data_IF_218886565351
#
_entry.id   IF_218886565351
#
_cell.length_a   1.000
_cell.length_b   1.000
_cell.length_c   1.000
_cell.angle_alpha   90.00
_cell.angle_beta   90.00
_cell.angle_gamma   90.00
#
_symmetry.space_group_name_H-M   'P 1'
#
loop_
_entity.id
_entity.type
_entity.pdbx_description
1 polymer ?
#
# COMPACT_ATOMS: atom_id res chain seq x y z
N UNK A 1 -24.89 -3.85 -10.97
CA UNK A 1 -23.09 -3.67 -11.53
C UNK A 1 -23.17 -1.95 -10.76
N UNK A 2 -22.37 -2.63 -9.31
CA UNK A 2 -21.98 -1.27 -8.72
C UNK A 2 -20.41 -0.75 -8.98
N UNK A 3 -20.16 0.61 -10.08
CA UNK A 3 -19.03 0.64 -10.73
C UNK A 3 -17.78 1.00 -9.60
N UNK A 4 -17.12 0.36 -9.63
CA UNK A 4 -15.90 -0.27 -8.98
C UNK A 4 -14.32 -0.88 -10.27
N UNK A 5 -15.00 -0.74 -11.45
CA UNK A 5 -14.37 -1.43 -12.92
C UNK A 5 -13.06 -0.95 -12.67
N UNK A 6 -12.81 0.81 -12.62
CA UNK A 6 -11.81 1.41 -13.57
C UNK A 6 -10.79 1.81 -12.36
N UNK A 7 -11.01 1.63 -11.21
CA UNK A 7 -9.60 2.28 -10.27
C UNK A 7 -9.36 0.94 -10.11
N UNK A 8 -9.59 -0.23 -10.12
CA UNK A 8 -8.79 -1.82 -9.43
C UNK A 8 -7.85 -2.33 -10.55
N UNK A 9 -8.14 -1.85 -11.96
CA UNK A 9 -7.30 -2.22 -12.93
C UNK A 9 -5.94 -1.41 -13.08
N UNK A 10 -6.27 0.34 -12.29
CA UNK A 10 -5.06 0.82 -12.62
C UNK A 10 -4.45 0.73 -11.33
N UNK A 11 -4.34 0.33 -10.12
CA UNK A 11 -4.08 -0.78 -9.20
C UNK A 11 -2.91 -1.10 -9.26
N UNK A 12 -3.51 -2.87 -9.97
CA UNK A 12 -2.73 -3.69 -10.78
C UNK A 12 -1.45 -3.43 -11.59
N UNK A 13 -1.47 -2.80 -12.60
CA UNK A 13 -0.66 -1.90 -13.29
C UNK A 13 0.32 -0.90 -12.38
N UNK A 14 0.02 -0.13 -11.26
CA UNK A 14 1.23 0.87 -10.69
C UNK A 14 1.92 0.41 -10.38
N UNK A 15 2.28 -1.12 -9.41
CA UNK A 15 3.34 -0.97 -9.09
C UNK A 15 4.45 -1.88 -9.78
N UNK A 16 4.19 -2.23 -10.71
CA UNK A 16 5.18 -2.52 -11.64
C UNK A 16 5.90 -1.40 -12.39
N UNK A 17 4.96 -0.54 -12.60
CA UNK A 17 5.39 0.92 -13.30
C UNK A 17 6.20 1.40 -12.74
N UNK A 18 6.00 1.79 -11.36
CA UNK A 18 6.55 2.36 -10.13
C UNK A 18 8.36 1.66 -10.07
N UNK A 19 8.00 0.41 -9.95
CA UNK A 19 9.32 -0.43 -9.81
C UNK A 19 9.83 -0.40 -11.54
N UNK A 20 9.83 -0.31 -12.17
CA UNK A 20 10.59 -0.62 -13.63
C UNK A 20 10.93 0.98 -14.13
N UNK A 21 9.73 2.70 -12.88
CA UNK A 21 10.52 3.79 -13.29
C UNK A 21 11.79 4.34 -11.91
N UNK A 22 11.44 3.93 -10.92
CA UNK A 22 12.68 3.43 -9.86
C UNK A 22 14.29 2.49 -10.55
N UNK A 23 13.81 2.00 -10.96
CA UNK A 23 15.22 1.38 -11.65
C UNK A 23 15.36 2.04 -12.90
N UNK A 24 14.98 2.83 -13.77
CA UNK A 24 15.15 3.07 -15.19
C UNK A 24 15.72 5.03 -14.25
N UNK A 25 15.22 5.08 -13.73
CA UNK A 25 15.70 6.70 -12.39
C UNK A 25 17.35 6.41 -11.77
N UNK A 26 17.58 5.19 -11.07
CA UNK A 26 18.57 4.38 -10.74
C UNK A 26 19.67 4.38 -11.80
N UNK A 27 19.67 3.90 -12.94
CA UNK A 27 20.32 3.52 -14.35
C UNK A 27 20.66 4.86 -14.80
N UNK A 28 20.04 5.92 -14.96
CA UNK A 28 20.16 6.82 -15.79
C UNK A 28 21.07 7.94 -15.09
N UNK A 29 20.76 7.59 -13.52
CA UNK A 29 20.98 8.71 -12.78
C UNK A 29 22.95 8.10 -11.58
N UNK A 30 23.36 6.79 -12.44
CA UNK A 30 24.39 6.24 -11.65
C UNK A 30 25.31 6.56 -11.70
N UNK A 31 25.58 7.29 -13.20
CA UNK A 31 26.95 8.53 -12.71
C UNK A 31 27.38 9.60 -11.95
N UNK A 32 26.13 9.99 -11.31
CA UNK A 32 26.18 10.91 -10.06
C UNK A 32 26.11 10.18 -8.62
N UNK A 33 25.92 9.34 -8.82
CA UNK A 33 26.89 8.61 -7.33
C UNK A 33 25.79 8.80 -6.14
N UNK A 34 26.16 9.62 -5.52
CA UNK A 34 25.35 9.60 -3.95
C UNK A 34 24.72 10.88 -4.39
N UNK A 35 24.62 11.88 -5.51
CA UNK A 35 24.55 12.87 -5.50
C UNK A 35 23.28 12.69 -6.34
N UNK A 36 22.96 11.72 -7.47
CA UNK A 36 21.72 11.09 -7.84
C UNK A 36 20.46 11.80 -6.66
N UNK A 37 19.47 11.70 -7.58
CA UNK A 37 17.92 11.55 -6.73
C UNK A 37 17.18 10.55 -6.51
N UNK A 38 18.00 9.77 -5.17
CA UNK A 38 17.22 8.28 -5.19
C UNK A 38 15.58 8.32 -4.71
N UNK A 39 15.21 7.62 -6.06
CA UNK A 39 13.87 7.06 -5.89
C UNK A 39 13.44 6.10 -4.86
N UNK A 40 13.15 6.44 -3.55
CA UNK A 40 13.02 5.56 -2.56
C UNK A 40 11.45 5.13 -2.46
N UNK A 41 11.58 4.43 -2.04
CA UNK A 41 9.81 3.51 -1.90
C UNK A 41 9.31 3.08 -0.60
N UNK A 42 8.37 3.71 -0.16
CA UNK A 42 7.35 3.00 0.91
C UNK A 42 5.91 2.71 0.77
N UNK A 43 5.23 1.85 1.46
CA UNK A 43 4.09 1.55 1.49
C UNK A 43 3.64 1.37 3.23
N UNK A 44 2.38 1.52 3.28
CA UNK A 44 1.72 1.11 4.65
C UNK A 44 1.07 -0.08 4.19
N UNK A 45 0.95 -1.18 5.75
CA UNK A 45 -0.08 -2.05 5.38
C UNK A 45 -1.21 -1.17 6.80
N UNK A 46 -2.06 -2.15 6.36
CA UNK A 46 -3.49 -2.13 7.78
C UNK A 46 -3.82 -4.04 8.06
N UNK A 47 -4.46 -3.89 9.00
CA UNK A 47 -5.01 -5.08 9.66
C UNK A 47 -6.12 -5.54 8.59
N UNK A 48 -6.19 -6.39 8.25
CA UNK A 48 -7.08 -6.82 7.08
C UNK A 48 -8.31 -6.99 7.71
N UNK A 49 -8.90 -6.86 8.83
CA UNK A 49 -10.02 -6.20 9.11
C UNK A 49 -10.68 -5.12 9.07
N UNK A 50 -9.64 -4.57 9.72
CA UNK A 50 -9.79 -2.83 9.47
C UNK A 50 -9.92 -2.14 8.15
N UNK A 51 -8.96 -2.72 7.10
CA UNK A 51 -9.03 -2.32 5.87
C UNK A 51 -10.45 -3.02 5.27
N UNK A 52 -11.06 -3.78 5.32
CA UNK A 52 -12.15 -4.45 4.52
C UNK A 52 -13.18 -3.80 5.28
N UNK A 53 -13.16 -3.38 6.30
CA UNK A 53 -14.43 -2.42 7.19
C UNK A 53 -14.45 -1.21 6.52
N UNK A 54 -13.24 -0.45 6.40
CA UNK A 54 -13.12 1.06 5.42
C UNK A 54 -13.37 0.83 4.27
N UNK A 55 -12.82 -0.14 3.96
CA UNK A 55 -13.04 -0.44 2.14
C UNK A 55 -14.85 -0.16 1.72
N UNK A 56 -15.44 -1.49 2.84
CA UNK A 56 -17.04 -1.16 2.95
C UNK A 56 -17.56 0.21 3.03
N UNK A 57 -17.04 0.67 3.94
CA UNK A 57 -17.56 2.35 4.34
C UNK A 57 -17.22 2.57 2.92
N UNK A 58 -16.24 2.91 2.38
CA UNK A 58 -15.76 4.22 0.96
C UNK A 58 -16.33 3.35 -0.13
N UNK A 59 -16.34 2.38 -0.63
CA UNK A 59 -16.85 1.77 -1.53
C UNK A 59 -18.39 1.38 -1.32
N UNK A 60 -19.22 0.69 -0.84
CA UNK A 60 -20.56 0.30 -0.36
C UNK A 60 -21.30 1.57 0.35
N UNK A 61 -20.76 2.78 1.00
CA UNK A 61 -20.96 4.17 1.41
C UNK A 61 -22.72 3.38 2.55
N UNK A 62 -22.72 2.81 3.15
CA UNK A 62 -24.01 2.23 3.81
C UNK A 62 -25.14 2.15 3.26
N UNK A 63 -24.71 1.27 1.29
CA UNK A 63 -26.06 0.84 0.33
C UNK A 63 -26.01 -1.00 0.80
N UNK A 64 -25.36 -1.77 1.07
CA UNK A 64 -25.73 -2.81 1.91
C UNK A 64 -24.79 -2.90 3.63
N UNK A 65 -25.69 -3.98 3.87
CA UNK A 65 -24.95 -4.47 5.34
C UNK A 65 -23.76 -5.06 5.43
N UNK A 66 -23.00 -4.77 6.29
CA UNK A 66 -21.89 -5.86 6.21
C UNK A 66 -21.75 -7.14 6.21
N UNK A 67 -22.71 -7.86 6.53
CA UNK A 67 -23.49 -9.72 6.80
C UNK A 67 -23.55 -9.73 5.28
N UNK A 68 -23.88 -8.70 4.44
CA UNK A 68 -24.69 -9.45 2.98
C UNK A 68 -23.22 -8.65 2.29
N UNK A 69 -21.99 -8.23 2.44
CA UNK A 69 -20.95 -7.77 1.93
C UNK A 69 -19.59 -8.67 1.89
N UNK A 70 -19.27 -9.58 0.79
CA UNK A 70 -18.41 -10.96 0.93
C UNK A 70 -17.05 -9.70 0.90
N UNK A 71 -16.35 -9.71 1.98
CA UNK A 71 -14.71 -8.22 2.12
C UNK A 71 -13.56 -9.21 1.02
N UNK A 72 -12.98 -8.12 0.14
CA UNK A 72 -11.73 -8.57 -0.36
C UNK A 72 -11.12 -9.68 0.19
N UNK A 73 -10.60 -10.91 -0.13
CA UNK A 73 -9.63 -11.66 0.61
C UNK A 73 -8.62 -11.10 -0.05
N UNK A 74 -7.24 -11.16 1.22
CA UNK A 74 -5.74 -10.81 0.97
C UNK A 74 -5.99 -10.00 -0.50
N UNK A 75 -6.54 -8.24 -0.05
CA UNK A 75 -6.41 -7.47 -0.90
C UNK A 75 -4.98 -6.59 -0.85
N UNK A 76 -4.51 -6.44 0.20
CA UNK A 76 -3.16 -5.85 0.27
C UNK A 76 -1.84 -6.78 -0.60
N UNK A 77 -2.09 -7.97 -0.82
CA UNK A 77 -1.13 -9.17 -1.33
C UNK A 77 -1.62 -9.64 -2.60
N UNK A 78 -2.97 -9.49 -2.82
CA UNK A 78 -3.27 -8.85 -4.07
C UNK A 78 -2.55 -8.17 -5.18
N UNK A 79 -2.18 -6.23 -4.65
CA UNK A 79 -2.34 -5.53 -4.77
C UNK A 79 -0.64 -5.35 -4.97
N UNK A 80 -0.05 -6.32 -4.29
CA UNK A 80 1.36 -5.89 -4.07
C UNK A 80 1.86 -7.36 -5.12
N UNK A 81 1.52 -7.69 -5.53
CA UNK A 81 1.40 -9.06 -6.61
C UNK A 81 0.97 -8.36 -7.84
N UNK A 82 0.42 -7.67 -7.62
CA UNK A 82 -0.17 -7.01 -9.40
C UNK A 82 -1.46 -8.41 -9.57
N UNK A 83 -1.94 -8.98 -8.57
CA UNK A 83 -3.46 -10.49 -8.96
C UNK A 83 -4.43 -9.17 -9.04
N UNK A 84 -5.32 -10.00 -10.40
CA UNK A 84 -6.70 -9.49 -10.14
C UNK A 84 -7.36 -9.30 -8.97
N UNK A 85 -8.07 -8.65 -8.71
CA UNK A 85 -9.16 -8.24 -7.56
C UNK A 85 -10.49 -7.81 -8.20
N UNK A 86 -11.57 -8.98 -8.62
CA UNK A 86 -13.22 -8.44 -9.21
C UNK A 86 -13.71 -9.46 -8.66
N UNK A 87 -14.79 -9.59 -8.84
CA UNK A 87 -15.84 -10.18 -8.20
C UNK A 87 -15.69 -11.97 -8.57
N UNK A 88 -15.21 -12.03 -9.15
CA UNK A 88 -14.93 -14.01 -9.48
C UNK A 88 -13.86 -13.96 -8.52
N UNK A 89 -12.23 -13.03 -8.95
CA UNK A 89 -11.08 -13.53 -7.93
C UNK A 89 -10.65 -13.10 -6.59
N UNK A 90 -11.87 -12.27 -5.96
CA UNK A 90 -12.17 -11.92 -4.41
C UNK A 90 -12.18 -13.04 -3.88
N UNK A 91 -12.65 -14.62 -4.19
CA UNK A 91 -12.99 -15.40 -3.19
C UNK A 91 -11.73 -16.21 -3.46
N UNK A 92 -10.85 -16.24 -4.24
CA UNK A 92 -9.73 -17.66 -4.21
C UNK A 92 -8.67 -16.86 -3.24
N UNK A 93 -8.58 -18.04 -2.66
CA UNK A 93 -7.26 -18.38 -1.41
C UNK A 93 -6.06 -18.03 -1.98
N UNK A 94 -5.52 -16.79 -1.37
CA UNK A 94 -4.01 -16.65 -2.04
C UNK A 94 -3.51 -18.18 -0.90
N UNK A 95 -1.90 -18.77 -1.49
CA UNK A 95 -1.25 -20.01 -1.29
C UNK A 95 -0.32 -19.68 -0.06
N UNK A 96 0.67 -20.17 0.78
CA UNK A 96 1.52 -19.65 1.25
C UNK A 96 2.87 -18.99 0.79
N UNK A 97 2.57 -19.85 -1.31
CA UNK A 97 3.08 -19.04 -1.87
C UNK A 97 3.33 -17.81 -2.24
N UNK A 98 2.36 -16.79 -2.26
CA UNK A 98 2.11 -16.16 -2.80
C UNK A 98 2.29 -14.99 -1.48
N UNK A 99 2.12 -15.51 -0.52
CA UNK A 99 2.75 -14.65 1.07
C UNK A 99 4.19 -14.91 1.01
N UNK A 100 5.10 -15.48 0.75
CA UNK A 100 6.63 -15.57 0.45
C UNK A 100 7.00 -14.60 -0.50
N UNK A 101 6.33 -14.49 -1.98
CA UNK A 101 6.59 -13.43 -3.08
C UNK A 101 6.48 -12.17 -2.67
N UNK A 102 4.87 -11.77 -1.62
CA UNK A 102 4.69 -10.54 -1.71
C UNK A 102 5.93 -10.44 -0.49
N UNK A 103 6.17 -11.08 0.44
CA UNK A 103 7.26 -10.48 1.16
C UNK A 103 8.50 -10.62 0.96
N UNK A 104 8.69 -11.20 -0.22
CA UNK A 104 10.26 -11.12 -0.84
C UNK A 104 10.04 -10.18 -1.66
N UNK A 105 9.00 -9.27 -2.28
CA UNK A 105 9.14 -8.18 -2.90
C UNK A 105 8.82 -7.14 -1.75
N UNK A 106 8.59 -6.92 -0.93
CA UNK A 106 8.05 -6.00 0.07
C UNK A 106 9.59 -5.73 0.75
N UNK A 107 10.31 -6.40 1.34
CA UNK A 107 11.65 -6.31 2.20
C UNK A 107 12.95 -5.87 0.40
N UNK A 108 12.83 -6.06 -0.54
CA UNK A 108 13.58 -6.09 -1.32
C UNK A 108 13.18 -4.75 -2.47
N UNK A 109 11.97 -4.15 -2.26
CA UNK A 109 11.71 -3.24 -3.26
C UNK A 109 10.96 -1.78 -2.18
N UNK A 110 10.96 -2.44 -1.06
CA UNK A 110 10.17 -0.66 -0.37
C UNK A 110 11.35 -0.88 0.51
N UNK A 111 12.21 0.70 0.89
CA UNK A 111 12.92 1.17 1.85
C UNK A 111 12.45 1.48 2.72
N UNK A 112 10.97 1.25 2.88
CA UNK A 112 10.12 1.63 4.73
C UNK A 112 8.96 1.06 4.33
N UNK A 113 8.28 0.45 5.48
CA UNK A 113 7.06 -0.19 5.83
C UNK A 113 6.97 0.36 7.25
N UNK A 114 5.43 0.85 6.84
CA UNK A 114 4.20 1.09 7.88
C UNK A 114 3.58 0.46 8.07
N UNK A 115 2.32 0.64 9.21
CA UNK A 115 1.53 0.18 9.49
C UNK A 115 0.79 1.15 10.09
N UNK A 116 -0.78 1.46 9.11
CA UNK A 116 -1.73 2.50 9.33
C UNK A 116 -1.75 2.63 10.89
N UNK A 117 -2.34 1.41 12.14
CA UNK A 117 -2.81 1.42 13.57
C UNK A 117 -1.22 2.16 14.07
N UNK A 118 0.08 1.91 13.94
CA UNK A 118 0.97 2.59 14.66
C UNK A 118 1.61 3.81 13.74
N UNK A 119 0.53 4.93 13.17
CA UNK A 119 0.61 6.15 12.86
C UNK A 119 1.93 6.98 12.97
N UNK A 120 1.53 7.30 14.05
CA UNK A 120 3.02 8.19 14.41
C UNK A 120 4.40 7.27 14.30
N UNK A 121 4.57 6.33 14.50
CA UNK A 121 5.60 5.76 14.91
C UNK A 121 6.48 5.29 13.46
N UNK A 122 4.93 5.01 12.28
CA UNK A 122 5.40 4.57 11.39
C UNK A 122 6.02 5.73 10.16
N UNK A 123 5.06 7.17 10.79
CA UNK A 123 5.24 8.50 9.80
C UNK A 123 6.80 8.71 10.75
N UNK A 124 6.98 8.27 11.68
CA UNK A 124 9.03 8.96 12.39
C UNK A 124 9.46 7.92 11.63
N UNK A 125 9.62 6.48 11.55
CA UNK A 125 10.54 6.07 11.16
C UNK A 125 10.23 6.21 9.44
N UNK A 126 9.32 6.58 8.82
CA UNK A 126 9.47 7.34 6.97
C UNK A 126 10.17 8.39 7.15
N UNK A 127 9.88 9.08 7.48
CA UNK A 127 10.45 10.66 7.44
C UNK A 127 12.24 10.25 7.75
N UNK A 128 12.82 9.58 9.18
CA UNK A 128 13.67 9.65 9.41
C UNK A 128 14.79 8.58 8.26
N UNK A 129 13.98 7.36 7.42
CA UNK A 129 14.12 6.88 6.66
C UNK A 129 14.92 7.56 5.59
N UNK A 130 13.91 8.38 4.92
CA UNK A 130 13.66 9.59 3.81
C UNK A 130 14.71 10.72 4.06
N UNK A 131 14.73 11.18 5.74
CA UNK A 131 15.67 12.31 5.76
C UNK A 131 14.63 13.77 5.17
N UNK A 132 13.43 13.51 5.09
CA UNK A 132 12.67 14.35 5.17
C UNK A 132 12.50 15.11 6.34
N UNK A 133 11.76 16.57 6.57
CA UNK A 133 11.25 17.24 7.40
C UNK A 133 10.55 16.39 7.95
N UNK A 134 10.02 16.26 9.66
CA UNK A 134 9.24 15.99 9.68
C UNK A 134 8.27 16.76 9.89
N UNK A 135 6.89 16.59 9.92
CA UNK A 135 5.36 17.73 9.75
C UNK A 135 5.85 18.48 11.37
N UNK A 136 5.46 19.39 11.41
CA UNK A 136 4.93 19.99 12.91
C UNK A 136 3.70 19.52 12.73
N UNK A 137 4.00 18.98 13.63
CA UNK A 137 2.92 18.31 14.76
C UNK A 137 2.07 19.41 15.44
N UNK A 138 1.07 20.14 15.16
CA UNK A 138 0.73 21.50 16.17
C UNK A 138 0.10 20.56 17.45
N UNK A 139 0.84 21.01 18.14
CA UNK A 139 0.42 20.37 19.66
C UNK A 139 -0.85 21.01 20.25
N UNK A 140 -1.93 20.38 20.05
CA UNK A 140 -3.28 20.90 20.60
C UNK A 140 -3.15 20.76 22.08
N UNK A 141 -2.94 21.55 22.69
CA UNK A 141 -2.91 21.97 24.10
C UNK A 141 -4.51 21.38 24.57
N UNK A 142 -4.70 20.58 24.60
CA UNK A 142 -6.09 19.77 25.48
C UNK A 142 -5.97 20.70 27.06
N UNK A 143 -5.48 21.72 27.03
CA UNK A 143 -5.77 21.82 28.62
C UNK A 143 -7.00 21.53 28.98
N UNK A 144 -7.28 20.57 30.18
CA UNK A 144 -8.24 20.10 30.93
C UNK A 144 -9.48 21.26 31.97
#
# INVERSE_FOLDING_TARGET
HAGGGSHHAMWSQLLPDILALRQLFAERFAHLGPLGCPVRLATMFRSPVEQSLSLHHYSINGRAPLCLWPPPSSLQLRLLLGLPYDAATHREHLSAAHLRAAWGLVSRAFDAVGLVELWWESMAELFGAFALRRPIVPTVNVAA
#
